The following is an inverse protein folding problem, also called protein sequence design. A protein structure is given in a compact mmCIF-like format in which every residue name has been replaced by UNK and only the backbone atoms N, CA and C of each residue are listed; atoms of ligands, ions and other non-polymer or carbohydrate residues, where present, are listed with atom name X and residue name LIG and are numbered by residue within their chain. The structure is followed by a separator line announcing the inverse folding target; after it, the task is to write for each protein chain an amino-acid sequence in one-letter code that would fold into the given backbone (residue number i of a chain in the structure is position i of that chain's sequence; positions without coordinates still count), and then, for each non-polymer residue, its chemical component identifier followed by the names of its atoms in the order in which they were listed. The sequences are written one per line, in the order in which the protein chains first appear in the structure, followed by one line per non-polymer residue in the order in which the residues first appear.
data_IF_641727079933
#
_entry.id   IF_641727079933
#
_cell.length_a   1.000
_cell.length_b   1.000
_cell.length_c   1.000
_cell.angle_alpha   90.00
_cell.angle_beta   90.00
_cell.angle_gamma   90.00
#
_symmetry.space_group_name_H-M   'P 1'
#
loop_
_entity.id
_entity.type
_entity.pdbx_description
1 polymer ?
#
# COMPACT_ATOMS: atom_id res chain seq x y z
N UNK A 1 -21.79 -1.98 -8.95
CA UNK A 1 -21.84 -0.60 -8.26
C UNK A 1 -20.88 -0.50 -6.84
N UNK A 2 -20.57 0.62 -5.95
CA UNK A 2 -19.16 0.38 -5.16
C UNK A 2 -20.27 -0.26 -3.60
N UNK A 3 -19.90 -1.41 -3.21
CA UNK A 3 -20.75 -1.99 -2.26
C UNK A 3 -20.32 -1.48 -0.98
N UNK A 4 -18.90 -1.12 -0.83
CA UNK A 4 -18.22 -0.55 0.77
C UNK A 4 -17.09 0.03 0.62
N UNK A 5 -17.02 1.37 1.38
CA UNK A 5 -15.50 1.63 1.31
C UNK A 5 -15.03 1.85 2.61
N UNK A 6 -13.49 1.24 2.76
CA UNK A 6 -12.83 1.41 3.82
C UNK A 6 -11.81 2.65 3.78
N UNK A 7 -11.71 3.12 4.86
CA UNK A 7 -10.95 4.30 4.98
C UNK A 7 -9.44 4.52 6.17
N UNK A 8 -8.64 3.89 6.07
CA UNK A 8 -7.60 4.08 7.22
C UNK A 8 -6.41 4.55 6.86
N UNK A 9 -5.78 5.55 8.60
CA UNK A 9 -4.63 6.18 8.09
C UNK A 9 -3.71 5.74 9.74
N UNK A 10 -2.72 5.65 9.73
CA UNK A 10 -1.95 4.94 10.85
C UNK A 10 -0.45 6.43 11.25
N UNK A 11 -0.52 7.27 11.53
CA UNK A 11 0.43 8.45 11.95
C UNK A 11 1.97 7.45 12.27
N UNK A 12 1.70 6.90 13.55
CA UNK A 12 2.60 5.89 14.09
C UNK A 12 3.31 5.41 12.97
N UNK A 13 2.89 5.34 11.49
CA UNK A 13 4.27 4.56 10.68
C UNK A 13 4.86 5.93 9.67
N UNK A 14 4.85 7.28 10.50
CA UNK A 14 5.47 7.93 9.56
C UNK A 14 7.36 8.18 9.41
N UNK A 15 7.95 7.79 10.34
CA UNK A 15 9.37 7.36 10.71
C UNK A 15 9.86 6.63 9.42
N UNK A 16 8.68 5.64 9.22
CA UNK A 16 9.35 4.76 8.14
C UNK A 16 9.08 4.83 6.35
N UNK A 17 8.09 5.89 6.21
CA UNK A 17 8.52 6.74 4.92
C UNK A 17 8.07 7.83 5.36
N UNK A 18 8.98 8.88 5.03
CA UNK A 18 8.71 10.12 5.37
C UNK A 18 10.08 11.40 4.26
N UNK A 19 9.54 12.45 4.88
CA UNK A 19 10.82 13.58 3.92
C UNK A 19 11.04 13.97 5.45
N UNK A 20 11.91 13.54 6.31
CA UNK A 20 12.17 14.55 7.48
C UNK A 20 12.47 15.67 7.75
N UNK A 21 12.67 16.64 6.54
CA UNK A 21 12.83 17.86 6.66
C UNK A 21 12.29 18.49 5.05
N UNK A 22 11.00 18.50 5.33
CA UNK A 22 10.16 19.33 3.89
C UNK A 22 10.24 20.77 4.34
N UNK A 23 9.80 21.26 3.27
CA UNK A 23 9.24 22.38 2.40
C UNK A 23 8.48 23.27 3.85
N UNK A 24 7.79 22.49 4.29
CA UNK A 24 6.99 23.12 5.76
C UNK A 24 7.75 23.42 6.96
N UNK A 25 8.70 23.08 6.80
CA UNK A 25 9.92 23.06 7.58
C UNK A 25 11.12 24.47 7.66
N UNK A 26 10.85 24.63 6.45
CA UNK A 26 12.25 25.56 6.25
C UNK A 26 12.71 25.47 4.72
N UNK A 27 12.93 26.32 3.86
CA UNK A 27 13.50 26.08 3.06
C UNK A 27 15.29 25.81 3.03
N UNK A 28 16.08 26.72 4.08
CA UNK A 28 16.71 26.41 4.82
C UNK A 28 17.29 25.13 5.30
N UNK A 29 16.43 24.38 5.36
CA UNK A 29 16.93 22.64 5.78
C UNK A 29 16.94 22.14 4.62
N UNK A 30 16.64 22.27 3.15
CA UNK A 30 16.70 21.64 1.91
C UNK A 30 18.19 21.36 1.41
N UNK A 31 18.95 22.26 2.09
CA UNK A 31 20.44 21.80 2.00
C UNK A 31 21.22 20.68 1.94
N UNK A 32 21.91 20.32 1.73
CA UNK A 32 22.59 18.91 1.53
C UNK A 32 22.20 17.49 1.85
N UNK A 33 21.02 17.40 0.68
CA UNK A 33 19.85 16.14 0.78
C UNK A 33 18.98 16.11 1.99
N UNK A 34 18.43 16.78 2.64
CA UNK A 34 17.97 17.01 3.99
C UNK A 34 16.26 16.38 3.23
N UNK A 35 16.11 17.54 1.94
CA UNK A 35 14.79 16.85 1.73
C UNK A 35 14.52 16.04 0.55
N UNK A 36 15.40 15.14 0.93
CA UNK A 36 14.95 13.87 0.21
C UNK A 36 14.08 13.01 1.23
N UNK A 37 13.05 11.72 0.32
CA UNK A 37 12.09 10.93 0.67
C UNK A 37 13.03 9.88 1.80
N UNK A 38 13.07 9.57 2.65
CA UNK A 38 13.56 8.33 3.82
C UNK A 38 12.55 7.42 3.48
N UNK A 39 13.28 6.31 3.75
CA UNK A 39 11.89 5.05 3.08
C UNK A 39 12.88 3.48 4.03
N UNK A 40 12.15 3.13 4.27
CA UNK A 40 13.13 2.03 5.62
C UNK A 40 12.12 0.31 4.59
N UNK A 41 12.58 0.29 3.92
CA UNK A 41 11.61 -0.46 2.51
C UNK A 41 11.11 -2.10 2.99
N UNK A 42 11.99 -2.21 3.86
CA UNK A 42 11.36 -4.15 4.51
C UNK A 42 10.28 -3.65 5.42
N UNK A 43 10.84 -2.93 6.28
CA UNK A 43 9.58 -1.97 7.38
C UNK A 43 8.35 -2.05 6.77
N UNK A 44 8.64 -0.81 5.67
CA UNK A 44 7.20 -0.58 5.22
C UNK A 44 6.64 -1.76 4.73
N UNK A 45 7.13 -2.69 3.76
CA UNK A 45 6.85 -3.82 3.13
C UNK A 45 5.91 -4.90 4.07
N UNK A 46 6.64 -5.10 5.04
CA UNK A 46 5.85 -5.82 6.28
C UNK A 46 4.48 -5.05 6.71
N UNK A 47 4.56 -4.11 7.16
CA UNK A 47 3.65 -2.90 7.45
C UNK A 47 2.41 -2.66 6.19
N UNK A 48 2.76 -2.53 5.04
CA UNK A 48 1.57 -2.62 3.55
C UNK A 48 1.36 -4.46 3.27
N UNK A 49 2.00 -5.37 3.19
CA UNK A 49 1.33 -6.69 2.90
C UNK A 49 0.26 -7.33 4.59
N UNK A 50 0.35 -6.40 5.42
CA UNK A 50 -0.18 -6.89 7.04
C UNK A 50 -1.64 -6.01 6.83
N UNK A 51 -1.40 -4.62 6.51
CA UNK A 51 -2.15 -3.49 6.47
C UNK A 51 -3.38 -3.97 5.33
N UNK A 52 -2.73 -4.21 4.01
CA UNK A 52 -3.04 -4.47 2.99
C UNK A 52 -4.52 -6.25 3.04
N UNK A 53 -3.99 -7.15 3.80
CA UNK A 53 -4.31 -8.03 4.34
C UNK A 53 -5.46 -7.91 5.26
N UNK A 54 -5.59 -7.06 6.49
CA UNK A 54 -6.54 -6.97 6.88
C UNK A 54 -7.55 -6.15 6.38
N UNK A 55 -7.44 -5.25 5.95
CA UNK A 55 -8.02 -4.14 4.73
C UNK A 55 -9.12 -4.98 4.01
N UNK A 56 -8.58 -5.94 3.73
CA UNK A 56 -9.39 -7.37 2.49
C UNK A 56 -10.49 -7.54 3.35
N UNK A 57 -9.96 -8.35 4.66
CA UNK A 57 -10.61 -9.51 5.28
C UNK A 57 -11.78 -8.54 6.04
N UNK A 58 -11.72 -7.44 6.67
CA UNK A 58 -12.72 -5.88 6.90
C UNK A 58 -13.66 -5.78 6.08
N UNK A 59 -13.37 -5.64 5.10
CA UNK A 59 -14.35 -4.94 3.39
C UNK A 59 -14.86 -6.71 2.90
N UNK A 60 -14.50 -7.30 3.31
CA UNK A 60 -15.25 -9.04 3.08
C UNK A 60 -16.77 -8.99 4.05
N UNK A 61 -16.08 -9.04 5.11
CA UNK A 61 -16.88 -9.06 6.16
C UNK A 61 -17.67 -8.32 6.06
N UNK A 62 -17.72 -7.15 5.72
CA UNK A 62 -18.43 -5.88 5.66
C UNK A 62 -19.39 -5.51 4.60
N UNK A 63 -19.45 -6.73 3.77
CA UNK A 63 -20.66 -6.89 2.56
C UNK A 63 -20.87 -8.44 2.88
N UNK A 64 -20.70 -9.37 3.66
CA UNK A 64 -20.85 -11.05 3.78
C UNK A 64 -20.41 -11.84 2.39
N UNK A 65 -18.94 -11.65 2.13
CA UNK A 65 -18.64 -11.76 1.23
C UNK A 65 -17.39 -12.77 1.73
N UNK A 66 -17.01 -13.89 1.21
CA UNK A 66 -15.78 -14.67 1.49
C UNK A 66 -14.56 -14.28 0.20
N UNK A 67 -13.55 -14.57 0.41
CA UNK A 67 -12.68 -14.52 -0.28
C UNK A 67 -12.68 -15.26 -1.84
N UNK A 68 -13.30 -16.01 -1.87
CA UNK A 68 -13.69 -17.05 -3.21
C UNK A 68 -14.59 -16.02 -4.37
N UNK A 69 -15.21 -15.27 -3.59
CA UNK A 69 -16.23 -14.23 -4.05
C UNK A 69 -15.21 -13.01 -4.77
N UNK A 70 -14.37 -13.03 -4.48
CA UNK A 70 -13.02 -11.73 -5.22
C UNK A 70 -12.77 -12.34 -6.81
N UNK A 71 -12.97 -11.74 -7.78
CA UNK A 71 -12.83 -11.92 -9.08
C UNK A 71 -11.16 -11.02 -9.61
N UNK A 72 -11.52 -9.99 -8.69
CA UNK A 72 -10.31 -9.02 -9.22
C UNK A 72 -9.55 -8.47 -7.71
N UNK A 73 -8.11 -8.42 -8.20
CA UNK A 73 -7.25 -7.96 -7.15
C UNK A 73 -6.72 -6.25 -8.03
N UNK A 74 -6.86 -5.36 -7.56
CA UNK A 74 -6.63 -4.09 -8.50
C UNK A 74 -6.23 -2.96 -7.15
N UNK A 75 -4.63 -3.38 -7.23
CA UNK A 75 -3.78 -2.76 -5.88
C UNK A 75 -3.17 -1.72 -6.10
N UNK A 76 -2.70 -0.63 -5.02
CA UNK A 76 -1.96 0.76 -5.31
C UNK A 76 -0.25 -0.07 -6.21
N UNK A 77 -0.21 0.32 -7.28
CA UNK A 77 0.76 0.05 -7.80
C UNK A 77 1.97 0.74 -7.60
N UNK A 78 2.62 0.00 -6.38
CA UNK A 78 4.08 0.89 -5.69
C UNK A 78 4.98 -0.55 -6.27
N UNK A 79 4.73 -1.31 -6.06
CA UNK A 79 5.50 -2.28 -5.88
C UNK A 79 5.32 -4.23 -6.01
N UNK A 80 5.76 -4.78 -7.34
CA UNK A 80 5.36 -5.80 -7.71
C UNK A 80 5.13 -6.99 -6.53
N UNK A 81 6.10 -7.02 -5.50
CA UNK A 81 6.19 -7.80 -4.48
C UNK A 81 5.51 -7.79 -3.36
N UNK A 82 4.79 -6.26 -2.97
CA UNK A 82 3.50 -6.06 -1.77
C UNK A 82 2.45 -6.61 -2.32
N UNK A 83 2.18 -6.27 -4.17
CA UNK A 83 1.29 -6.73 -4.58
C UNK A 83 1.28 -7.90 -4.85
N UNK A 84 2.03 -8.91 -4.59
CA UNK A 84 2.08 -10.18 -5.32
C UNK A 84 1.86 -11.24 -3.49
N UNK A 85 2.38 -10.34 -2.78
CA UNK A 85 2.39 -11.20 -1.40
C UNK A 85 1.00 -10.92 -0.80
N UNK A 86 -0.01 -9.65 -1.33
CA UNK A 86 -1.21 -9.54 -0.93
C UNK A 86 -2.20 -10.39 -1.59
N UNK A 87 -1.72 -10.65 -2.79
CA UNK A 87 -2.85 -11.11 -3.64
C UNK A 87 -2.62 -13.29 -2.66
N UNK A 88 -1.38 -13.88 -2.85
CA UNK A 88 -1.18 -14.66 -2.02
C UNK A 88 -1.88 -14.79 -0.60
N UNK A 89 -1.55 -13.98 0.02
CA UNK A 89 -2.22 -13.72 1.51
C UNK A 89 -4.04 -14.24 1.07
N UNK A 90 -4.18 -13.77 0.30
CA UNK A 90 -5.55 -13.48 0.11
C UNK A 90 -6.32 -15.07 -0.60
N UNK A 91 -5.12 -15.79 -1.22
CA UNK A 91 -5.40 -17.25 -1.75
C UNK A 91 -5.69 -16.56 -3.26
N UNK A 92 -5.60 -15.61 -3.63
CA UNK A 92 -6.04 -15.08 -5.19
C UNK A 92 -4.84 -15.39 -6.13
N UNK A 93 -4.84 -15.90 -7.62
CA UNK A 93 -4.41 -16.62 -8.46
C UNK A 93 -3.54 -14.95 -9.00
N UNK A 94 -2.14 -15.22 -9.33
CA UNK A 94 -2.11 -13.80 -9.90
C UNK A 94 -2.42 -13.11 -10.91
N UNK A 95 -2.81 -14.03 -12.03
CA UNK A 95 -3.94 -13.56 -12.98
C UNK A 95 -5.00 -12.85 -12.93
N UNK A 96 -5.05 -13.15 -11.66
CA UNK A 96 -6.62 -12.08 -11.16
C UNK A 96 -6.04 -10.92 -10.20
N UNK A 97 -4.59 -10.64 -10.39
CA UNK A 97 -4.07 -9.46 -9.84
C UNK A 97 -4.09 -8.00 -10.85
N UNK A 98 -4.49 -7.17 -10.66
CA UNK A 98 -3.72 -6.13 -12.46
C UNK A 98 -2.80 -5.66 -11.39
N UNK A 99 -2.01 -5.56 -12.85
CA UNK A 99 -0.48 -5.32 -12.55
C UNK A 99 -0.30 -4.05 -13.65
N UNK A 100 -0.02 -3.19 -13.57
CA UNK A 100 0.60 -1.91 -14.59
C UNK A 100 1.84 -1.49 -13.91
N UNK A 101 2.38 -1.81 -12.96
CA UNK A 101 3.52 -0.93 -12.25
C UNK A 101 4.84 -1.17 -13.33
N UNK A 102 5.00 -2.28 -13.59
CA UNK A 102 6.23 -2.26 -15.00
C UNK A 102 6.35 -1.29 -16.47
N UNK A 103 5.02 -1.04 -16.62
CA UNK A 103 4.39 0.06 -17.31
C UNK A 103 4.43 1.15 -17.30
N UNK A 104 3.81 2.02 -16.34
CA UNK A 104 3.51 2.58 -15.25
C UNK A 104 4.04 3.54 -14.29
N UNK A 105 5.12 2.73 -13.48
CA UNK A 105 5.74 2.58 -12.32
C UNK A 105 4.58 3.00 -11.01
N UNK A 106 4.86 3.59 -10.62
CA UNK A 106 4.62 3.94 -8.83
C UNK A 106 3.07 4.85 -9.13
N UNK A 107 1.92 3.97 -9.37
CA UNK A 107 0.39 4.66 -9.59
C UNK A 107 -0.67 4.46 -8.54
#
# INVERSE_FOLDING_TARGET
GILSTHLHADGRQEPLLNVPWGISQGYENLDGGRGNVSMRGNEVFRVAVRTLGALVDETLAANDLQRGDVDWLVPHQANIRIMSATARQLGLPLERMVSTVEDHGNT
#
